data_IF_341716694682
#
_entry.id   IF_341716694682
#
_cell.length_a   1.000
_cell.length_b   1.000
_cell.length_c   1.000
_cell.angle_alpha   90.00
_cell.angle_beta   90.00
_cell.angle_gamma   90.00
#
_symmetry.space_group_name_H-M   'P 1'
#
loop_
_entity.id
_entity.type
_entity.pdbx_description
1 polymer ?
#
# COMPACT_ATOMS: atom_id res chain seq x y z
N UNK A 1 13.06 17.88 -12.91
CA UNK A 1 12.05 18.06 -11.63
C UNK A 1 10.81 18.87 -12.62
N UNK A 2 9.76 18.35 -12.72
CA UNK A 2 8.89 18.72 -13.97
C UNK A 2 8.01 19.85 -12.97
N UNK A 3 8.24 20.98 -13.37
CA UNK A 3 7.68 21.88 -12.54
C UNK A 3 6.04 22.66 -12.51
N UNK A 4 5.55 21.69 -13.52
CA UNK A 4 3.88 21.46 -13.07
C UNK A 4 3.42 20.27 -11.75
N UNK A 5 4.46 19.22 -11.63
CA UNK A 5 4.20 18.19 -10.43
C UNK A 5 5.02 19.45 -8.88
N UNK A 6 5.44 20.11 -8.78
CA UNK A 6 6.12 20.18 -7.53
C UNK A 6 5.18 21.35 -6.59
N UNK A 7 4.16 21.74 -7.15
CA UNK A 7 2.89 22.30 -6.66
C UNK A 7 1.82 21.41 -6.55
N UNK A 8 1.91 20.27 -7.02
CA UNK A 8 0.45 19.39 -7.05
C UNK A 8 0.91 18.48 -5.44
N UNK A 9 -0.37 18.38 -4.58
CA UNK A 9 -0.26 17.70 -3.16
C UNK A 9 -0.96 16.31 -3.74
N UNK A 10 -0.86 15.27 -3.15
CA UNK A 10 -1.35 13.70 -3.01
C UNK A 10 -2.04 13.64 -1.85
N UNK A 11 -3.52 13.90 -2.31
CA UNK A 11 -4.12 13.13 -1.04
C UNK A 11 -4.92 11.93 -1.18
N UNK A 12 -4.60 11.29 -0.41
CA UNK A 12 -5.44 9.97 -0.57
C UNK A 12 -6.65 9.43 0.40
N UNK A 13 -7.64 8.85 -1.34
CA UNK A 13 -8.73 8.74 -0.80
C UNK A 13 -8.92 7.64 0.19
N UNK A 14 -9.39 7.41 1.25
CA UNK A 14 -9.82 5.98 1.45
C UNK A 14 -11.29 5.62 1.16
N UNK A 15 -11.62 4.45 0.58
CA UNK A 15 -12.91 3.86 0.08
C UNK A 15 -13.31 3.07 1.29
N UNK A 16 -12.39 2.24 2.14
CA UNK A 16 -12.97 2.27 3.55
C UNK A 16 -14.06 2.99 3.77
N UNK A 17 -13.42 4.39 4.40
CA UNK A 17 -14.20 5.49 4.84
C UNK A 17 -15.25 5.94 4.29
N UNK A 18 -15.47 5.83 2.82
CA UNK A 18 -16.87 6.39 1.93
C UNK A 18 -17.60 5.37 1.98
N UNK A 19 -17.05 3.96 2.49
CA UNK A 19 -18.14 2.92 2.93
C UNK A 19 -18.76 2.72 3.89
N UNK A 20 -18.46 2.89 5.06
CA UNK A 20 -18.48 3.55 6.45
C UNK A 20 -19.37 4.28 6.74
N UNK A 21 -19.93 5.68 6.19
CA UNK A 21 -21.14 6.26 6.55
C UNK A 21 -22.06 5.99 7.12
N UNK A 22 -22.29 6.28 8.22
CA UNK A 22 -23.35 6.18 8.61
C UNK A 22 -24.30 7.53 8.49
N UNK A 23 -24.30 8.58 7.62
CA UNK A 23 -25.06 9.68 7.24
C UNK A 23 -26.22 9.42 5.91
N UNK A 24 -26.47 8.30 5.85
CA UNK A 24 -27.84 7.95 5.13
C UNK A 24 -27.17 8.16 3.56
N UNK A 25 -26.16 8.66 2.97
CA UNK A 25 -25.65 8.99 1.76
C UNK A 25 -24.81 7.44 1.52
N UNK A 26 -25.20 7.01 -0.28
CA UNK A 26 -24.74 6.34 -1.08
C UNK A 26 -23.55 6.49 -0.98
N UNK A 27 -22.36 5.46 -1.27
CA UNK A 27 -20.88 5.52 -1.86
C UNK A 27 -20.81 5.76 -3.42
N UNK A 28 -21.58 5.87 -3.86
CA UNK A 28 -22.08 6.10 -5.55
C UNK A 28 -21.83 7.50 -5.29
N UNK A 29 -22.85 8.93 -4.53
CA UNK A 29 -22.99 9.95 -4.12
C UNK A 29 -21.71 10.29 -3.66
N UNK A 30 -21.32 10.27 -2.57
CA UNK A 30 -20.17 10.48 -1.96
C UNK A 30 -18.90 10.63 -2.58
N UNK A 31 -18.88 9.43 -3.71
CA UNK A 31 -17.45 9.61 -4.74
C UNK A 31 -17.27 10.54 -5.72
N UNK A 32 -18.94 10.50 -6.22
CA UNK A 32 -18.81 11.50 -6.85
C UNK A 32 -18.81 12.70 -6.29
N UNK A 33 -18.96 13.11 -5.53
CA UNK A 33 -18.95 14.77 -4.77
C UNK A 33 -17.47 14.64 -4.39
N UNK A 34 -16.59 13.35 -4.66
CA UNK A 34 -14.99 13.77 -4.30
C UNK A 34 -14.28 13.81 -5.70
N UNK A 35 -14.91 13.58 -6.74
CA UNK A 35 -14.29 13.62 -8.17
C UNK A 35 -14.97 14.88 -8.74
N UNK A 36 -15.70 15.42 -8.14
CA UNK A 36 -16.08 17.10 -8.83
C UNK A 36 -15.44 18.00 -7.86
N UNK A 37 -15.29 17.93 -6.60
CA UNK A 37 -13.85 18.05 -6.04
C UNK A 37 -12.66 18.31 -6.69
N UNK A 38 -12.27 16.98 -7.11
CA UNK A 38 -10.84 16.90 -7.39
C UNK A 38 -10.94 17.73 -8.77
N UNK A 39 -11.68 17.83 -9.42
CA UNK A 39 -11.68 18.18 -11.07
C UNK A 39 -11.84 19.84 -11.15
N UNK A 40 -12.61 20.16 -9.62
CA UNK A 40 -12.31 21.45 -9.32
C UNK A 40 -10.64 22.01 -8.93
N UNK A 41 -10.07 21.11 -8.83
CA UNK A 41 -8.80 21.50 -7.93
C UNK A 41 -7.53 20.51 -9.12
N UNK A 42 -7.94 20.02 -9.73
CA UNK A 42 -7.32 19.48 -11.12
C UNK A 42 -5.54 20.25 -11.33
N UNK A 43 -5.27 21.20 -10.94
CA UNK A 43 -4.30 22.05 -10.83
C UNK A 43 -3.29 21.69 -9.89
N UNK A 44 -3.88 21.55 -8.68
CA UNK A 44 -3.37 21.52 -7.76
C UNK A 44 -3.40 20.15 -6.93
N UNK A 45 -4.38 19.43 -7.33
CA UNK A 45 -4.37 17.65 -6.90
C UNK A 45 -4.09 17.05 -7.22
N UNK A 46 -3.79 15.58 -6.83
CA UNK A 46 -3.79 14.32 -7.30
C UNK A 46 -4.01 13.64 -6.44
N UNK A 47 -5.34 12.74 -6.54
CA UNK A 47 -5.77 11.48 -6.26
C UNK A 47 -5.05 10.14 -6.20
N UNK A 48 -4.74 9.51 -4.76
CA UNK A 48 -4.22 8.25 -5.00
C UNK A 48 -5.09 7.34 -4.01
N UNK A 49 -5.71 6.49 -4.64
CA UNK A 49 -6.69 5.51 -4.20
C UNK A 49 -5.93 4.04 -4.00
N UNK A 50 -6.06 3.55 -2.75
CA UNK A 50 -5.22 2.26 -2.50
C UNK A 50 -6.09 1.01 -2.66
N UNK A 51 -5.98 0.03 -3.01
CA UNK A 51 -7.07 -0.86 -3.46
C UNK A 51 -8.01 -0.32 -4.58
N UNK A 52 -7.91 0.12 -5.95
CA UNK A 52 -8.52 0.82 -7.27
C UNK A 52 -9.63 -0.20 -7.40
N UNK A 53 -8.65 -1.85 -7.52
CA UNK A 53 -9.78 -2.78 -8.13
C UNK A 53 -10.98 -3.10 -7.30
N UNK A 54 -11.22 -2.67 -5.85
CA UNK A 54 -12.20 -2.17 -5.29
C UNK A 54 -13.45 -1.77 -5.65
N UNK A 55 -13.07 -0.46 -6.73
CA UNK A 55 -13.96 0.32 -7.29
C UNK A 55 -14.37 -0.19 -9.00
N UNK A 56 -13.31 -0.54 -9.35
CA UNK A 56 -13.75 -1.42 -10.99
C UNK A 56 -14.32 -2.93 -10.89
N UNK A 57 -13.94 -3.35 -9.87
CA UNK A 57 -13.98 -5.19 -9.82
C UNK A 57 -15.09 -5.53 -9.64
N UNK A 58 -16.26 -4.68 -9.40
CA UNK A 58 -17.28 -5.00 -8.76
C UNK A 58 -18.73 -4.64 -9.76
N UNK A 59 -18.09 -5.35 -11.00
CA UNK A 59 -19.31 -5.06 -11.97
C UNK A 59 -20.75 -6.26 -12.07
N UNK A 60 -20.34 -6.99 -11.10
CA UNK A 60 -21.35 -8.47 -10.94
C UNK A 60 -21.67 -8.65 -9.69
N UNK A 61 -21.90 -7.75 -8.23
CA UNK A 61 -22.51 -8.37 -7.12
C UNK A 61 -23.89 -7.81 -7.12
N UNK A 62 -24.62 -8.22 -6.85
CA UNK A 62 -26.28 -8.08 -6.64
C UNK A 62 -27.05 -7.05 -5.55
N UNK A 63 -25.50 -6.45 -4.65
CA UNK A 63 -26.30 -5.39 -3.97
C UNK A 63 -26.19 -4.20 -3.86
N UNK A 64 -26.24 -4.12 -5.11
CA UNK A 64 -26.45 -2.44 -5.76
C UNK A 64 -25.64 -1.41 -4.99
N UNK A 65 -24.42 -1.20 -4.67
CA UNK A 65 -23.78 -0.50 -3.75
C UNK A 65 -22.58 -0.57 -4.46
N UNK A 66 -22.11 -1.36 -5.05
CA UNK A 66 -20.28 -1.33 -6.09
C UNK A 66 -20.84 -1.24 -7.71
N UNK A 67 -21.86 -1.62 -7.49
CA UNK A 67 -22.26 -1.24 -9.14
C UNK A 67 -21.78 -0.21 -10.21
N UNK A 68 -22.34 0.30 -8.84
CA UNK A 68 -22.23 2.53 -9.17
C UNK A 68 -20.76 3.17 -9.58
N UNK A 69 -19.82 2.42 -8.78
CA UNK A 69 -18.45 3.52 -8.92
C UNK A 69 -17.51 3.12 -9.81
N UNK A 70 -17.88 1.79 -10.69
CA UNK A 70 -17.21 1.59 -11.80
C UNK A 70 -17.60 2.75 -13.10
N UNK A 71 -19.08 2.70 -13.22
CA UNK A 71 -20.06 3.84 -13.72
C UNK A 71 -19.14 4.62 -13.85
N UNK A 72 -18.82 5.18 -12.27
CA UNK A 72 -18.90 6.13 -11.91
C UNK A 72 -17.35 7.18 -12.78
N UNK A 73 -16.10 6.18 -12.23
CA UNK A 73 -14.68 6.64 -12.44
C UNK A 73 -14.34 6.37 -14.21
N UNK A 74 -15.45 5.55 -14.46
CA UNK A 74 -14.95 5.62 -15.67
C UNK A 74 -14.82 6.71 -17.04
N UNK A 75 -16.27 7.39 -16.85
CA UNK A 75 -16.59 8.98 -17.54
C UNK A 75 -14.91 9.99 -16.43
N UNK A 76 -15.42 10.01 -15.50
CA UNK A 76 -14.30 10.70 -14.84
C UNK A 76 -12.99 10.52 -15.36
N UNK A 77 -12.44 9.71 -15.61
CA UNK A 77 -11.00 9.41 -16.38
C UNK A 77 -10.97 9.46 -17.53
N UNK A 78 -12.18 9.64 -17.98
CA UNK A 78 -12.05 9.87 -19.94
C UNK A 78 -12.04 11.17 -20.08
N UNK A 79 -11.99 12.07 -18.90
CA UNK A 79 -11.74 13.62 -19.03
C UNK A 79 -10.56 14.14 -19.05
N UNK A 80 -9.59 14.34 -19.73
CA UNK A 80 -8.15 14.41 -19.47
C UNK A 80 -7.69 15.16 -18.63
N UNK A 81 -8.55 15.86 -17.50
CA UNK A 81 -8.33 16.54 -16.80
C UNK A 81 -7.98 15.87 -15.23
N UNK A 82 -8.19 14.92 -15.12
CA UNK A 82 -8.12 14.26 -13.61
C UNK A 82 -7.11 13.40 -13.77
N UNK A 83 -6.39 13.73 -12.54
CA UNK A 83 -5.11 12.93 -11.46
C UNK A 83 -5.55 12.03 -10.76
N UNK A 84 -5.19 10.49 -11.60
CA UNK A 84 -5.07 9.56 -10.14
C UNK A 84 -4.23 8.60 -10.35
N UNK A 85 -3.64 8.45 -9.26
CA UNK A 85 -2.59 7.31 -8.67
C UNK A 85 -2.92 6.37 -8.00
N UNK A 86 -3.60 5.06 -8.88
CA UNK A 86 -4.17 3.62 -8.15
C UNK A 86 -3.36 2.61 -7.78
N UNK A 87 -3.17 2.57 -6.26
CA UNK A 87 -2.76 0.71 -6.31
C UNK A 87 -3.38 -0.17 -5.97
N UNK A 88 -3.07 -1.51 -6.57
CA UNK A 88 -3.51 -2.32 -6.55
C UNK A 88 -2.38 -3.81 -6.35
N UNK A 89 -2.77 -4.56 -6.35
CA UNK A 89 -1.61 -6.36 -6.65
C UNK A 89 -1.84 -6.77 -8.10
N UNK A 90 -0.98 -7.07 -8.69
CA UNK A 90 -0.50 -7.78 -9.72
C UNK A 90 -1.77 -8.79 -10.16
N UNK A 91 -2.08 -9.51 -9.25
CA UNK A 91 -3.30 -10.45 -9.27
C UNK A 91 -4.40 -10.02 -9.69
N UNK A 92 -4.92 -8.85 -8.86
CA UNK A 92 -5.87 -8.17 -8.84
C UNK A 92 -6.12 -7.14 -9.94
N UNK A 93 -5.21 -6.73 -10.43
CA UNK A 93 -4.90 -5.81 -11.37
C UNK A 93 -5.30 -6.62 -12.96
N UNK A 94 -4.51 -7.82 -12.91
CA UNK A 94 -5.24 -9.08 -14.04
C UNK A 94 -6.67 -9.16 -14.03
N UNK A 95 -6.92 -9.61 -12.45
CA UNK A 95 -8.27 -10.00 -12.57
C UNK A 95 -9.51 -9.20 -12.95
N UNK A 96 -9.12 -7.83 -12.67
CA UNK A 96 -10.17 -6.75 -12.23
C UNK A 96 -10.18 -5.47 -13.33
N UNK A 97 -8.35 -5.30 -13.83
CA UNK A 97 -8.33 -3.71 -14.55
C UNK A 97 -7.90 -4.27 -16.00
N UNK A 98 -7.14 -5.15 -15.86
CA UNK A 98 -6.78 -5.84 -17.05
C UNK A 98 -7.65 -6.61 -18.29
N UNK A 99 -8.43 -6.54 -18.08
CA UNK A 99 -9.76 -7.01 -18.82
C UNK A 99 -10.57 -5.62 -19.53
N UNK A 100 -10.42 -4.68 -18.80
CA UNK A 100 -11.39 -3.72 -19.10
C UNK A 100 -10.60 -2.80 -19.80
N UNK A 101 -10.41 -3.00 -21.36
CA UNK A 101 -9.59 -1.97 -22.22
C UNK A 101 -9.89 -0.35 -22.34
N UNK A 102 -11.12 -0.22 -21.29
CA UNK A 102 -11.66 1.37 -21.36
C UNK A 102 -10.31 1.91 -20.26
N UNK A 103 -10.67 1.33 -19.28
CA UNK A 103 -9.03 1.36 -18.23
C UNK A 103 -8.03 1.59 -18.60
N UNK A 104 -7.29 0.41 -19.01
CA UNK A 104 -5.97 0.30 -19.97
C UNK A 104 -5.51 0.98 -20.46
N UNK A 105 -6.29 1.65 -21.42
CA UNK A 105 -6.12 3.03 -22.42
C UNK A 105 -6.07 4.33 -21.67
N UNK A 106 -5.91 4.47 -19.92
CA UNK A 106 -6.14 5.65 -19.54
C UNK A 106 -5.54 5.45 -18.21
N UNK A 107 -4.72 4.40 -18.09
CA UNK A 107 -3.84 3.64 -16.94
C UNK A 107 -2.54 3.77 -17.39
N UNK A 108 -0.93 3.94 -17.24
CA UNK A 108 0.21 3.92 -17.24
C UNK A 108 0.47 2.85 -16.37
N UNK A 109 1.14 2.00 -16.53
CA UNK A 109 1.27 0.62 -15.62
C UNK A 109 2.73 0.79 -14.71
N UNK A 110 2.61 0.76 -13.58
CA UNK A 110 4.49 0.85 -13.30
C UNK A 110 4.19 -0.13 -11.95
N UNK A 111 5.34 -0.73 -12.57
CA UNK A 111 5.39 -2.13 -11.63
C UNK A 111 6.28 -1.80 -10.46
N UNK A 112 6.02 -1.94 -9.08
CA UNK A 112 6.36 -1.70 -7.78
C UNK A 112 7.05 -3.24 -7.74
N UNK A 113 8.50 -3.59 -8.23
CA UNK A 113 9.11 -4.84 -8.04
C UNK A 113 9.62 -4.67 -6.42
N UNK A 114 9.48 -6.31 -5.84
CA UNK A 114 10.06 -6.93 -4.60
C UNK A 114 11.51 -5.80 -4.74
N UNK A 115 11.85 -5.67 -3.38
CA UNK A 115 13.46 -5.32 -3.41
C UNK A 115 14.32 -6.04 -3.31
N UNK A 116 15.82 -5.88 -3.45
CA UNK A 116 17.06 -6.91 -3.43
C UNK A 116 17.19 -7.18 -1.99
N UNK A 117 17.88 -7.84 -1.80
CA UNK A 117 18.44 -8.38 -0.67
C UNK A 117 19.01 -6.73 -0.20
N UNK A 118 20.18 -6.69 -0.75
CA UNK A 118 21.02 -5.12 -0.10
C UNK A 118 19.89 -3.91 -0.52
N UNK A 119 19.29 -3.79 -1.36
CA UNK A 119 18.40 -2.31 -1.05
C UNK A 119 17.36 -3.04 0.34
N UNK A 120 17.23 -3.78 0.51
CA UNK A 120 16.49 -4.06 2.41
C UNK A 120 17.13 -4.11 3.54
N UNK A 121 18.52 -4.80 3.18
CA UNK A 121 19.33 -4.53 4.25
C UNK A 121 19.74 -3.18 4.94
N UNK A 122 19.67 -2.63 3.89
CA UNK A 122 19.73 -0.68 4.03
C UNK A 122 18.68 -0.12 4.42
N UNK A 123 17.58 -0.76 4.33
CA UNK A 123 16.47 -0.19 5.03
C UNK A 123 16.13 -1.23 6.28
N UNK A 124 16.19 -2.00 6.69
CA UNK A 124 16.60 -2.43 7.58
C UNK A 124 17.44 -1.78 8.83
N UNK A 125 18.47 -1.76 8.38
CA UNK A 125 19.61 -1.09 9.61
C UNK A 125 19.23 0.39 9.83
N UNK A 126 18.40 1.65 8.93
CA UNK A 126 17.67 2.24 9.33
C UNK A 126 16.58 2.29 10.81
N UNK A 127 15.75 1.34 9.91
CA UNK A 127 14.67 1.07 10.76
C UNK A 127 14.64 0.52 11.90
N UNK A 128 15.91 -0.10 11.92
CA UNK A 128 16.28 -0.82 13.51
C UNK A 128 17.10 0.48 14.39
N UNK A 129 16.95 1.68 14.03
CA UNK A 129 17.88 2.62 15.16
C UNK A 129 16.65 3.67 15.05
N UNK A 130 15.89 3.41 14.00
CA UNK A 130 14.31 4.26 14.58
C UNK A 130 13.44 3.43 15.32
N UNK A 131 13.31 1.96 15.59
CA UNK A 131 12.27 1.31 16.24
C UNK A 131 12.71 0.41 17.10
N UNK A 132 13.89 0.48 17.43
CA UNK A 132 14.57 0.03 18.57
C UNK A 132 14.90 0.66 19.53
N UNK A 133 14.63 1.96 19.66
CA UNK A 133 14.07 2.74 20.99
C UNK A 133 14.95 2.53 22.17
N UNK A 134 16.10 2.56 22.04
CA UNK A 134 17.13 1.98 23.30
C UNK A 134 17.21 0.50 23.19
N UNK A 135 16.76 -0.23 22.63
CA UNK A 135 17.02 -1.42 21.98
C UNK A 135 18.13 -1.70 20.75
N UNK A 136 19.57 -2.24 21.02
CA UNK A 136 20.17 -2.42 20.82
C UNK A 136 20.56 -3.09 19.57
N UNK A 137 20.54 -3.14 18.19
CA UNK A 137 20.24 -4.27 16.77
C UNK A 137 21.66 -3.99 16.52
N UNK A 138 22.55 -5.61 16.19
CA UNK A 138 24.31 -5.84 16.24
C UNK A 138 23.67 -6.28 14.86
N UNK A 139 24.54 -6.11 13.63
CA UNK A 139 25.04 -6.14 12.69
C UNK A 139 24.51 -7.35 12.28
N UNK A 140 25.34 -8.69 13.21
CA UNK A 140 25.12 -9.42 13.03
C UNK A 140 23.76 -10.62 12.87
N UNK A 141 23.08 -9.80 13.70
CA UNK A 141 21.04 -10.03 14.09
C UNK A 141 20.33 -9.41 12.90
N UNK A 142 21.04 -8.40 12.59
CA UNK A 142 20.33 -7.80 10.75
C UNK A 142 20.52 -8.56 9.69
N UNK A 143 21.84 -9.31 9.60
CA UNK A 143 21.97 -10.21 8.46
C UNK A 143 21.13 -11.77 8.75
N UNK A 144 21.04 -12.13 10.18
CA UNK A 144 20.49 -13.36 10.52
C UNK A 144 18.89 -13.16 10.44
N UNK A 145 18.44 -11.57 10.47
CA UNK A 145 16.55 -11.27 10.13
C UNK A 145 16.68 -11.32 8.79
N UNK A 146 18.04 -10.68 8.09
CA UNK A 146 17.65 -10.96 6.34
C UNK A 146 17.60 -11.98 5.87
N UNK A 147 18.97 -13.33 6.21
CA UNK A 147 18.77 -14.66 5.86
C UNK A 147 17.59 -15.49 6.29
N UNK A 148 17.01 -15.20 7.80
CA UNK A 148 16.03 -16.12 8.22
C UNK A 148 14.36 -15.77 7.35
N UNK A 149 14.52 -14.39 7.28
CA UNK A 149 13.38 -13.89 6.70
C UNK A 149 13.07 -14.64 4.86
N UNK A 150 14.07 -14.29 4.50
CA UNK A 150 14.07 -14.99 3.39
C UNK A 150 14.53 -16.31 2.98
N UNK A 151 14.61 -17.22 3.77
CA UNK A 151 14.08 -18.57 4.11
C UNK A 151 13.26 -19.25 4.35
N UNK A 152 12.44 -18.52 5.29
CA UNK A 152 11.61 -19.04 6.17
C UNK A 152 10.40 -18.80 5.81
N UNK A 153 10.64 -17.10 5.39
CA UNK A 153 9.06 -16.80 5.01
C UNK A 153 8.73 -16.18 3.40
N UNK A 154 7.54 -17.30 3.40
CA UNK A 154 7.74 -17.46 2.29
C UNK A 154 6.46 -16.82 1.36
N UNK A 155 5.05 -16.38 2.16
CA UNK A 155 4.33 -15.77 1.95
C UNK A 155 4.01 -13.68 2.04
N UNK A 156 5.17 -13.49 2.02
CA UNK A 156 5.36 -12.40 2.00
C UNK A 156 7.16 -11.91 1.18
N UNK A 157 6.94 -10.47 0.82
CA UNK A 157 7.92 -10.28 -0.16
C UNK A 157 8.85 -9.39 0.83
N UNK A 158 9.95 -8.80 0.38
CA UNK A 158 10.88 -7.51 1.04
C UNK A 158 10.47 -6.92 0.32
N UNK A 159 10.58 -5.34 1.29
CA UNK A 159 11.41 -5.76 2.89
C UNK A 159 10.22 -6.11 3.80
N UNK A 160 9.07 -6.47 3.62
CA UNK A 160 7.92 -6.75 4.62
C UNK A 160 8.42 -7.58 5.13
N UNK A 161 8.73 -8.62 5.28
CA UNK A 161 9.02 -10.02 5.71
C UNK A 161 10.12 -9.69 7.01
N UNK A 162 11.33 -8.69 6.03
CA UNK A 162 12.52 -8.22 7.08
C UNK A 162 12.12 -7.20 8.50
N UNK A 163 11.30 -6.60 8.07
CA UNK A 163 10.40 -5.48 8.97
C UNK A 163 9.88 -6.36 10.09
N UNK A 164 8.70 -7.14 9.67
CA UNK A 164 8.06 -7.86 10.54
C UNK A 164 8.52 -8.59 11.48
N UNK A 165 9.92 -9.17 10.57
CA UNK A 165 10.74 -10.45 11.79
C UNK A 165 11.85 -8.86 12.39
N UNK A 166 12.13 -8.02 12.21
CA UNK A 166 12.80 -6.84 12.87
C UNK A 166 11.67 -6.39 14.08
N UNK A 167 10.96 -6.15 13.53
CA UNK A 167 9.90 -5.37 14.88
C UNK A 167 9.51 -6.72 16.22
N UNK A 168 9.22 -7.99 15.48
CA UNK A 168 8.52 -8.98 16.31
C UNK A 168 9.83 -9.63 17.79
N UNK A 169 11.25 -9.45 16.54
CA UNK A 169 12.23 -9.41 17.84
C UNK A 169 13.02 -8.10 18.30
N UNK A 170 12.19 -6.79 18.24
CA UNK A 170 12.29 -6.11 19.39
C UNK A 170 11.40 -6.11 19.92
N UNK A 171 10.39 -6.46 19.70
CA UNK A 171 9.24 -6.42 20.53
C UNK A 171 9.37 -7.66 21.68
N UNK A 172 9.95 -9.01 21.36
CA UNK A 172 10.31 -9.99 22.33
C UNK A 172 11.20 -9.88 23.32
N UNK A 173 12.28 -8.40 22.62
CA UNK A 173 13.81 -8.03 23.72
C UNK A 173 13.19 -7.61 24.71
N UNK A 174 11.94 -6.82 24.29
CA UNK A 174 11.42 -5.61 25.67
C UNK A 174 10.30 -6.33 26.50
N UNK A 175 10.05 -7.22 26.06
CA UNK A 175 9.23 -8.34 26.51
C UNK A 175 10.15 -8.80 27.71
N UNK A 176 11.20 -9.29 27.52
CA UNK A 176 12.15 -9.64 28.54
C UNK A 176 13.52 -9.14 29.29
N UNK A 177 13.11 -7.55 28.85
CA UNK A 177 13.83 -6.56 29.80
C UNK A 177 15.44 -6.47 29.18
N UNK A 178 15.65 -7.07 28.02
CA UNK A 178 16.99 -6.85 27.31
C UNK A 178 17.42 -5.56 26.92
N UNK A 179 18.55 -5.03 26.53
CA UNK A 179 18.62 -3.94 25.89
C UNK A 179 19.51 -4.02 24.49
N UNK A 180 19.33 -5.34 23.96
CA UNK A 180 19.46 -5.94 23.22
C UNK A 180 19.23 -7.66 22.06
N UNK A 181 18.95 -6.83 20.95
CA UNK A 181 17.97 -7.92 20.31
C UNK A 181 19.23 -9.19 19.97
N UNK A 182 18.58 -10.41 20.28
CA UNK A 182 19.96 -11.38 20.30
C UNK A 182 19.51 -12.59 19.17
N UNK A 183 20.24 -13.19 18.53
CA UNK A 183 19.98 -14.89 17.51
C UNK A 183 19.15 -15.11 17.92
N UNK A 184 18.97 -15.69 19.28
CA UNK A 184 18.04 -16.30 20.35
C UNK A 184 16.15 -15.58 19.69
N UNK A 185 16.04 -14.32 20.04
CA UNK A 185 15.08 -14.26 19.92
C UNK A 185 14.55 -14.36 18.36
N UNK A 186 15.52 -14.39 17.16
CA UNK A 186 14.97 -14.60 16.31
C UNK A 186 14.79 -15.59 15.54
N UNK A 187 15.51 -16.59 15.99
CA UNK A 187 15.71 -17.65 16.08
C UNK A 187 13.81 -18.19 16.46
N UNK A 188 13.86 -17.68 17.99
CA UNK A 188 11.89 -17.87 18.84
C UNK A 188 11.16 -17.60 17.81
N UNK A 189 10.84 -16.86 17.20
CA UNK A 189 9.70 -16.05 16.10
C UNK A 189 9.85 -16.45 15.08
N UNK A 190 10.89 -17.57 14.51
CA UNK A 190 10.56 -18.19 13.35
C UNK A 190 10.09 -19.68 13.58
N UNK A 191 10.05 -20.19 14.90
CA UNK A 191 9.61 -21.34 15.23
C UNK A 191 8.14 -21.42 16.04
N UNK A 192 8.01 -20.09 16.44
CA UNK A 192 6.42 -19.95 16.39
C UNK A 192 5.41 -20.09 15.99
#
# INVERSE_FOLDING_TARGET
NEPHLAKKQIIQISLANLMKGSDGESFAYKFQKILDELMAQKDTLIAFIDEIHQIVGTGADTNGSALDAGNIIKPALSRDDLQIIGATTTKEFHEYIAQDGALMRRFDLIEVSELSYNQTQRILSKMATRMGQGIALPESVQTQIMQLSERYVTDRFFPEKAIMLLDSAISLARLENQDEVTPNHVADIIHA
#
